data_IF_538229172600
#
_entry.id   IF_538229172600
#
_cell.length_a   1.000
_cell.length_b   1.000
_cell.length_c   1.000
_cell.angle_alpha   90.00
_cell.angle_beta   90.00
_cell.angle_gamma   90.00
#
_symmetry.space_group_name_H-M   'P 1'
#
loop_
_entity.id
_entity.type
_entity.pdbx_description
1 polymer ?
#
# COMPACT_ATOMS: atom_id res chain seq x y z
N UNK A 1 -49.73 -1.84 -57.52
CA UNK A 1 -47.93 -0.90 -57.60
C UNK A 1 -47.36 -2.44 -56.68
N UNK A 2 -46.82 -3.33 -56.50
CA UNK A 2 -46.12 -3.74 -55.75
C UNK A 2 -44.66 -3.46 -55.04
N UNK A 3 -45.06 -3.04 -53.11
CA UNK A 3 -44.67 -2.31 -53.07
C UNK A 3 -43.25 -3.39 -51.94
N UNK A 4 -43.50 -4.11 -51.88
CA UNK A 4 -42.37 -5.20 -51.54
C UNK A 4 -41.17 -5.43 -51.76
N UNK A 5 -40.97 -4.94 -52.89
CA UNK A 5 -39.23 -5.04 -53.49
C UNK A 5 -38.66 -4.18 -52.93
N UNK A 6 -39.41 -2.76 -52.50
CA UNK A 6 -38.93 -1.81 -52.03
C UNK A 6 -38.66 -1.78 -50.78
N UNK A 7 -39.50 -2.11 -50.24
CA UNK A 7 -39.25 -2.14 -48.50
C UNK A 7 -38.30 -3.32 -48.19
N UNK A 8 -38.07 -4.32 -49.46
CA UNK A 8 -37.37 -5.35 -48.90
C UNK A 8 -35.66 -4.75 -48.79
N UNK A 9 -35.46 -3.98 -50.35
CA UNK A 9 -34.44 -3.15 -50.78
C UNK A 9 -33.87 -2.33 -49.27
N UNK A 10 -34.91 -1.39 -48.75
CA UNK A 10 -34.64 -0.58 -47.79
C UNK A 10 -34.13 -0.91 -46.52
N UNK A 11 -34.89 -2.22 -46.31
CA UNK A 11 -34.18 -3.12 -44.98
C UNK A 11 -33.20 -3.41 -44.93
N UNK A 12 -32.74 -3.93 -46.26
CA UNK A 12 -31.17 -4.63 -46.31
C UNK A 12 -30.43 -2.78 -46.12
N UNK A 13 -30.85 -1.95 -47.03
CA UNK A 13 -30.13 -1.25 -47.00
C UNK A 13 -29.61 -0.30 -45.41
N UNK A 14 -31.08 -0.23 -44.46
CA UNK A 14 -30.90 -0.08 -43.14
C UNK A 14 -29.86 -0.84 -42.15
N UNK A 15 -30.20 -2.81 -42.65
CA UNK A 15 -29.57 -3.36 -41.48
C UNK A 15 -27.71 -3.31 -42.57
N UNK A 16 -27.66 -3.13 -43.32
CA UNK A 16 -26.16 -3.13 -43.40
C UNK A 16 -25.34 -1.39 -43.26
N UNK A 17 -26.35 -0.50 -42.70
CA UNK A 17 -26.13 1.06 -42.15
C UNK A 17 -26.23 0.30 -40.51
N UNK A 18 -26.86 -0.54 -40.11
CA UNK A 18 -26.46 -1.29 -38.78
C UNK A 18 -25.31 -1.75 -38.67
N UNK A 19 -24.94 -2.48 -39.55
CA UNK A 19 -23.73 -3.70 -39.15
C UNK A 19 -22.66 -2.77 -39.31
N UNK A 20 -22.63 -1.76 -40.50
CA UNK A 20 -21.47 -0.89 -40.47
C UNK A 20 -21.21 0.16 -39.17
N UNK A 21 -22.17 0.60 -38.40
CA UNK A 21 -22.50 1.50 -37.16
C UNK A 21 -21.40 0.34 -36.15
N UNK A 22 -22.22 -1.24 -36.01
CA UNK A 22 -22.04 -1.67 -35.00
C UNK A 22 -20.22 -2.14 -34.89
N UNK A 23 -19.95 -2.36 -36.25
CA UNK A 23 -18.28 -3.01 -36.81
C UNK A 23 -17.27 -1.53 -36.07
N UNK A 24 -18.19 -0.15 -36.52
CA UNK A 24 -17.09 0.70 -35.64
C UNK A 24 -17.10 1.10 -34.40
N UNK A 25 -18.47 0.62 -33.97
CA UNK A 25 -18.16 0.55 -32.37
C UNK A 25 -17.59 -0.11 -31.86
N UNK A 26 -17.79 -1.40 -32.19
CA UNK A 26 -16.71 -2.68 -31.78
C UNK A 26 -15.15 -2.25 -31.74
N UNK A 27 -14.93 -1.75 -32.96
CA UNK A 27 -13.02 -1.10 -33.04
C UNK A 27 -13.18 0.36 -31.94
N UNK A 28 -14.62 1.16 -31.67
CA UNK A 28 -13.71 1.66 -30.76
C UNK A 28 -13.54 1.54 -29.05
N UNK A 29 -14.38 0.40 -29.35
CA UNK A 29 -14.46 -0.54 -27.76
C UNK A 29 -12.44 -1.15 -27.45
N UNK A 30 -12.35 -1.92 -28.49
CA UNK A 30 -11.03 -2.07 -28.35
C UNK A 30 -10.00 -1.35 -28.36
N UNK A 31 -10.15 0.05 -28.76
CA UNK A 31 -8.92 0.69 -28.50
C UNK A 31 -9.71 1.73 -27.35
N UNK A 32 -10.48 1.77 -26.90
CA UNK A 32 -11.13 2.47 -25.47
C UNK A 32 -10.51 1.12 -24.26
N UNK A 33 -10.52 0.17 -24.27
CA UNK A 33 -10.21 -1.19 -23.27
C UNK A 33 -8.74 -0.88 -23.40
N UNK A 34 -7.98 -0.53 -24.68
CA UNK A 34 -6.14 -0.49 -24.68
C UNK A 34 -6.38 0.52 -24.05
N UNK A 35 -6.87 1.38 -24.31
CA UNK A 35 -6.47 3.01 -23.07
C UNK A 35 -6.62 2.78 -21.95
N UNK A 36 -7.81 2.33 -21.11
CA UNK A 36 -8.12 2.21 -19.77
C UNK A 36 -6.70 1.26 -19.63
N UNK A 37 -6.67 -0.01 -20.46
CA UNK A 37 -5.60 -0.94 -19.30
C UNK A 37 -4.24 0.25 -19.26
N UNK A 38 -3.45 0.94 -20.33
CA UNK A 38 -2.59 2.18 -20.03
C UNK A 38 -2.80 3.10 -19.08
N UNK A 39 -3.85 3.20 -19.21
CA UNK A 39 -4.44 4.58 -17.57
C UNK A 39 -4.08 3.82 -16.85
N UNK A 40 -4.59 2.01 -16.45
CA UNK A 40 -4.53 1.88 -15.34
C UNK A 40 -2.90 1.46 -14.74
N UNK A 41 -1.99 0.29 -15.87
CA UNK A 41 -0.69 0.82 -15.83
C UNK A 41 -0.23 1.85 -15.42
N UNK A 42 -0.12 2.83 -15.76
CA UNK A 42 0.43 4.21 -16.04
C UNK A 42 0.07 4.63 -14.20
N UNK A 43 -1.52 4.33 -13.65
CA UNK A 43 -1.74 4.68 -12.19
C UNK A 43 -1.14 3.85 -11.14
N UNK A 44 -0.89 2.74 -11.51
CA UNK A 44 0.02 1.37 -10.76
C UNK A 44 1.31 1.99 -10.58
N UNK A 45 1.70 2.20 -11.94
CA UNK A 45 3.13 3.20 -11.51
C UNK A 45 3.58 3.98 -10.73
N UNK A 46 2.39 5.23 -11.03
CA UNK A 46 2.44 6.50 -10.32
C UNK A 46 2.34 6.22 -8.78
N UNK A 47 1.28 5.56 -8.56
CA UNK A 47 1.28 5.12 -6.85
C UNK A 47 2.25 4.56 -6.67
N UNK A 48 3.24 3.48 -7.33
CA UNK A 48 4.17 3.01 -6.87
C UNK A 48 5.54 3.73 -6.35
N UNK A 49 5.57 4.36 -7.39
CA UNK A 49 6.75 5.48 -7.44
C UNK A 49 6.21 6.67 -6.11
N UNK A 50 5.17 6.89 -5.59
CA UNK A 50 4.59 7.78 -4.65
C UNK A 50 5.31 7.21 -3.67
N UNK A 51 4.37 6.23 -3.45
CA UNK A 51 4.78 5.46 -1.91
C UNK A 51 6.39 5.26 -1.97
N UNK A 52 7.25 5.08 -2.90
CA UNK A 52 8.52 4.69 -3.29
C UNK A 52 8.89 5.94 -2.03
N UNK A 53 8.59 7.03 -2.76
CA UNK A 53 9.23 8.67 -2.49
C UNK A 53 8.51 8.99 -0.92
N UNK A 54 7.19 8.40 -0.71
CA UNK A 54 7.11 8.99 0.31
C UNK A 54 7.94 8.03 1.77
N UNK A 55 8.44 6.76 1.03
CA UNK A 55 9.31 5.84 2.19
C UNK A 55 10.71 6.58 2.37
N UNK A 56 11.06 7.07 0.91
CA UNK A 56 12.32 7.98 1.23
C UNK A 56 12.69 8.54 1.95
N UNK A 57 11.33 9.62 1.91
CA UNK A 57 11.61 11.02 2.37
C UNK A 57 11.08 10.54 4.29
N UNK A 58 10.51 9.18 4.70
CA UNK A 58 10.39 8.61 6.27
C UNK A 58 11.30 8.53 6.85
N UNK A 59 12.46 7.67 5.27
CA UNK A 59 13.85 7.05 6.18
C UNK A 59 14.57 8.28 6.44
N UNK A 60 14.54 8.97 5.44
CA UNK A 60 15.95 10.19 5.48
C UNK A 60 15.37 11.32 6.85
N UNK A 61 14.17 10.98 7.47
CA UNK A 61 14.14 12.09 8.03
C UNK A 61 14.46 12.22 9.86
N UNK A 62 15.31 10.71 9.63
CA UNK A 62 15.86 10.30 10.48
C UNK A 62 17.59 11.25 10.75
N UNK A 63 18.01 11.41 9.38
CA UNK A 63 19.00 11.66 9.30
C UNK A 63 19.43 13.14 8.94
N UNK A 64 18.22 14.20 8.32
CA UNK A 64 18.11 15.49 7.57
C UNK A 64 17.56 16.42 9.06
N UNK A 65 17.48 15.90 9.92
CA UNK A 65 17.08 16.95 11.21
C UNK A 65 18.33 16.02 12.02
N UNK A 66 18.58 17.44 12.97
CA UNK A 66 19.91 17.55 14.34
C UNK A 66 18.86 16.55 15.34
N UNK A 67 18.03 16.84 15.31
CA UNK A 67 16.89 16.60 16.67
C UNK A 67 16.77 15.16 16.66
N UNK A 68 16.27 14.57 15.22
CA UNK A 68 15.67 13.32 15.29
C UNK A 68 16.78 12.26 14.84
N UNK A 69 17.88 12.95 14.49
CA UNK A 69 19.12 12.01 14.51
C UNK A 69 20.11 11.56 16.15
N UNK A 70 19.76 12.61 16.79
CA UNK A 70 20.14 12.18 17.83
C UNK A 70 19.38 11.54 19.02
N UNK A 71 17.74 11.48 18.72
CA UNK A 71 17.00 10.77 19.48
C UNK A 71 17.15 9.39 18.64
N UNK A 72 17.55 9.23 17.43
CA UNK A 72 17.18 8.13 16.83
C UNK A 72 18.63 7.04 17.41
N UNK A 73 19.57 7.83 18.04
CA UNK A 73 20.90 7.35 18.31
C UNK A 73 20.63 6.82 19.79
N UNK A 74 19.57 6.17 20.10
CA UNK A 74 19.56 6.35 21.36
C UNK A 74 18.42 5.04 21.73
N UNK A 75 17.98 4.84 20.22
CA UNK A 75 16.80 3.66 19.73
C UNK A 75 16.87 2.58 21.14
N UNK A 76 17.78 1.75 20.82
CA UNK A 76 18.17 1.25 22.17
C UNK A 76 18.25 1.12 23.92
N UNK A 77 17.79 2.07 24.00
CA UNK A 77 17.95 2.83 25.35
C UNK A 77 16.57 2.27 25.71
N UNK A 78 15.59 1.99 25.21
CA UNK A 78 14.35 1.89 25.69
C UNK A 78 13.52 3.22 25.70
N UNK A 79 12.42 3.09 25.82
CA UNK A 79 11.23 4.25 25.55
C UNK A 79 11.42 5.06 27.03
N UNK A 80 11.54 4.30 28.18
CA UNK A 80 11.87 4.82 29.25
C UNK A 80 13.30 5.91 29.21
N UNK A 81 14.01 5.69 29.10
CA UNK A 81 14.93 7.03 28.80
C UNK A 81 15.40 8.24 27.76
N UNK A 82 14.01 8.30 27.35
CA UNK A 82 13.01 9.82 26.92
C UNK A 82 12.74 10.56 27.80
N UNK A 83 13.39 11.65 27.80
CA UNK A 83 12.46 12.73 28.08
C UNK A 83 11.01 12.77 27.09
N UNK A 84 10.19 13.69 27.66
CA UNK A 84 9.07 14.07 27.01
C UNK A 84 9.26 14.09 25.22
N UNK A 85 9.50 15.36 25.09
CA UNK A 85 10.15 15.68 23.45
C UNK A 85 10.89 14.65 22.51
N UNK A 86 11.59 13.75 23.50
CA UNK A 86 12.71 12.78 22.41
C UNK A 86 11.25 11.46 22.58
N UNK A 87 10.55 11.16 23.16
CA UNK A 87 9.17 10.39 23.27
C UNK A 87 8.35 10.43 22.54
N UNK A 88 8.13 11.69 22.06
CA UNK A 88 7.04 12.22 21.28
C UNK A 88 7.85 12.35 19.89
N UNK A 89 8.87 12.47 19.27
CA UNK A 89 9.99 12.67 18.42
C UNK A 89 9.71 11.20 18.01
N UNK A 90 10.56 10.04 18.70
CA UNK A 90 11.14 9.11 18.47
C UNK A 90 9.19 7.32 18.27
N UNK A 91 8.38 7.68 19.07
CA UNK A 91 7.09 7.62 18.74
C UNK A 91 6.18 7.99 18.19
N UNK A 92 6.43 9.36 17.43
CA UNK A 92 5.86 9.90 16.56
C UNK A 92 6.17 8.87 14.79
N UNK A 93 7.87 9.00 15.12
CA UNK A 93 8.51 8.24 13.65
C UNK A 93 8.32 6.88 13.67
N UNK A 94 8.37 6.06 14.81
CA UNK A 94 8.00 4.42 14.40
C UNK A 94 5.84 4.35 14.05
N UNK A 95 5.47 5.11 14.55
CA UNK A 95 4.16 5.52 14.04
C UNK A 95 3.54 5.73 12.86
N UNK A 96 4.39 6.73 12.08
CA UNK A 96 4.22 6.88 10.85
C UNK A 96 4.77 5.40 10.52
N UNK A 97 5.71 4.96 10.64
CA UNK A 97 6.29 3.65 9.99
C UNK A 97 5.14 2.52 9.95
N UNK A 98 4.70 2.31 11.18
CA UNK A 98 3.45 1.28 11.00
C UNK A 98 2.14 1.97 10.00
N UNK A 99 1.83 3.69 10.07
CA UNK A 99 0.97 3.06 9.52
C UNK A 99 1.12 3.68 7.62
N UNK A 100 2.38 3.85 7.18
CA UNK A 100 2.42 3.37 6.07
C UNK A 100 2.34 1.88 5.77
N UNK A 101 2.88 0.99 6.69
CA UNK A 101 2.98 -0.05 6.49
C UNK A 101 1.23 -0.74 6.62
N UNK A 102 0.21 -0.42 7.20
CA UNK A 102 -0.98 -0.60 7.14
C UNK A 102 -1.86 0.12 5.62
N UNK A 103 -1.33 0.95 5.04
CA UNK A 103 -1.15 1.72 3.95
C UNK A 103 -1.50 0.57 2.96
N UNK A 104 0.06 0.40 2.88
CA UNK A 104 0.61 -0.14 2.12
C UNK A 104 -0.12 -1.58 1.82
N UNK A 105 -0.26 -2.51 2.95
CA UNK A 105 -1.58 -3.55 2.49
C UNK A 105 -2.56 -3.21 2.22
N UNK A 106 -3.52 -2.04 2.89
CA UNK A 106 -4.66 -2.03 2.39
C UNK A 106 -4.32 -1.57 0.51
N UNK A 107 -3.73 -1.53 0.46
CA UNK A 107 -3.56 -1.05 -1.26
C UNK A 107 -3.07 -2.53 -1.93
N UNK A 108 -2.65 -3.31 -1.65
CA UNK A 108 -2.37 -4.29 -2.16
C UNK A 108 -0.75 -4.05 -2.70
N UNK A 109 -0.32 -3.71 -2.49
CA UNK A 109 1.26 -3.35 -2.80
C UNK A 109 2.21 -4.54 -2.72
N UNK A 110 2.63 -4.79 -4.19
CA UNK A 110 3.43 -5.96 -4.15
C UNK A 110 3.19 -7.30 -4.03
N UNK A 111 1.36 -7.00 -4.36
CA UNK A 111 0.50 -8.85 -4.11
C UNK A 111 0.61 -9.31 -2.32
N UNK A 112 0.35 -8.28 -1.85
CA UNK A 112 0.58 -8.64 -0.51
C UNK A 112 1.65 -9.22 0.33
N UNK A 113 2.82 -9.51 -0.67
CA UNK A 113 3.90 -10.43 -0.13
C UNK A 113 4.11 -10.55 1.28
N UNK A 114 4.20 -11.20 1.66
CA UNK A 114 4.27 -11.80 3.54
C UNK A 114 6.11 -11.22 3.72
N UNK A 115 7.06 -11.85 2.96
CA UNK A 115 8.17 -11.27 2.63
C UNK A 115 8.18 -9.72 2.70
N UNK A 116 8.02 -8.93 1.79
CA UNK A 116 7.83 -7.35 1.99
C UNK A 116 7.59 -6.97 3.63
N UNK A 117 6.27 -7.52 4.09
CA UNK A 117 6.15 -6.80 5.30
C UNK A 117 6.91 -6.98 6.67
N UNK A 118 7.41 -8.67 6.07
CA UNK A 118 8.17 -8.74 7.65
C UNK A 118 9.27 -8.12 7.77
N UNK A 119 10.45 -7.65 6.22
CA UNK A 119 11.36 -6.75 5.79
C UNK A 119 11.15 -5.09 6.74
N UNK A 120 9.73 -4.95 6.20
CA UNK A 120 9.25 -3.72 7.06
C UNK A 120 9.34 -3.27 8.14
N UNK A 121 8.69 -4.52 8.84
CA UNK A 121 8.70 -4.92 10.47
C UNK A 121 9.86 -5.02 11.26
N UNK A 122 10.92 -5.57 10.36
CA UNK A 122 12.39 -6.05 10.70
C UNK A 122 12.74 -4.52 11.44
N UNK A 123 12.50 -3.48 10.08
CA UNK A 123 12.86 -1.63 9.86
C UNK A 123 12.54 -1.31 10.98
N UNK A 124 11.37 -2.13 11.98
CA UNK A 124 10.69 -1.25 13.38
C UNK A 124 11.07 -1.57 14.47
N UNK A 125 11.12 -2.94 14.73
CA UNK A 125 11.39 -3.75 15.82
C UNK A 125 12.81 -4.35 15.43
N UNK A 126 13.96 -3.82 14.80
CA UNK A 126 15.63 -3.43 15.14
C UNK A 126 15.97 -2.89 16.54
N UNK A 127 15.18 -2.33 17.14
CA UNK A 127 15.73 -1.39 18.42
C UNK A 127 14.76 -1.73 19.45
N UNK A 128 15.11 -1.48 20.43
CA UNK A 128 14.73 -1.68 21.76
C UNK A 128 13.45 -0.62 21.90
N UNK A 129 13.45 0.47 21.73
CA UNK A 129 11.87 1.35 21.77
C UNK A 129 10.71 0.81 20.92
N UNK A 130 11.14 0.18 19.68
CA UNK A 130 10.36 -0.38 18.38
C UNK A 130 9.74 -1.36 18.66
N UNK A 131 10.74 -2.23 19.67
CA UNK A 131 9.76 -3.37 20.51
C UNK A 131 9.02 -3.08 21.66
N UNK A 132 8.85 -2.54 22.39
CA UNK A 132 8.21 -1.62 23.81
C UNK A 132 7.87 -0.95 22.79
N UNK A 133 7.25 -0.43 21.98
CA UNK A 133 6.17 0.54 21.00
C UNK A 133 4.98 -0.60 20.68
N UNK A 134 5.61 -1.61 19.94
CA UNK A 134 4.84 -2.36 19.68
C UNK A 134 4.48 -3.11 20.81
N UNK A 135 4.61 -3.49 21.87
CA UNK A 135 4.00 -4.26 22.55
C UNK A 135 3.14 -3.48 23.37
N UNK A 136 3.20 -2.34 23.48
CA UNK A 136 2.56 -1.67 25.01
C UNK A 136 1.24 -0.86 23.61
N UNK A 137 1.89 -0.56 22.30
CA UNK A 137 0.75 -0.09 21.68
C UNK A 137 -0.06 -0.20 20.59
N UNK A 138 1.39 -0.60 19.62
CA UNK A 138 1.05 -0.83 17.83
C UNK A 138 0.57 -2.18 17.81
N UNK A 139 0.61 -3.40 18.51
CA UNK A 139 0.23 -4.56 18.31
C UNK A 139 -1.39 -4.68 17.84
N UNK A 140 -1.98 -4.03 19.36
CA UNK A 140 -3.14 -4.01 19.03
C UNK A 140 -3.60 -3.59 17.77
N UNK A 141 -3.32 -2.14 17.49
CA UNK A 141 -4.18 -1.76 16.18
C UNK A 141 -3.69 -2.43 15.27
N UNK A 142 -2.74 -3.18 14.77
CA UNK A 142 -2.45 -3.75 13.76
C UNK A 142 -3.69 -4.99 13.64
N UNK A 143 -3.60 -5.84 15.21
CA UNK A 143 -4.62 -6.78 14.85
C UNK A 143 -5.83 -6.39 14.46
N UNK A 144 -6.51 -5.34 15.01
CA UNK A 144 -7.76 -4.83 14.96
C UNK A 144 -7.87 -4.34 13.55
N UNK A 145 -7.06 -4.49 13.00
CA UNK A 145 -6.80 -3.26 11.01
C UNK A 145 -6.47 -4.30 10.36
N UNK A 146 -5.61 -5.84 10.55
CA UNK A 146 -5.57 -6.22 9.77
C UNK A 146 -5.06 -7.94 10.29
N UNK A 147 -5.69 -9.03 10.84
CA UNK A 147 -5.07 -10.10 12.05
C UNK A 147 -3.57 -10.95 11.10
N UNK A 148 -4.16 -11.02 9.75
CA UNK A 148 -2.72 -11.39 9.20
C UNK A 148 -1.54 -10.66 9.16
N UNK A 149 -1.57 -9.50 8.79
CA UNK A 149 -0.66 -8.45 8.89
C UNK A 149 -0.03 -8.42 10.61
N UNK A 150 -1.16 -8.51 11.91
CA UNK A 150 -0.63 -8.57 12.99
C UNK A 150 0.29 -10.31 13.85
N UNK A 151 -0.42 -11.07 12.86
CA UNK A 151 0.58 -12.30 12.75
C UNK A 151 1.91 -12.19 11.94
N UNK A 152 2.13 -11.24 11.01
CA UNK A 152 3.85 -11.51 10.76
C UNK A 152 4.52 -10.56 11.86
N UNK A 153 3.79 -9.54 12.26
CA UNK A 153 4.81 -8.85 12.84
C UNK A 153 5.06 -9.87 14.24
N UNK A 154 3.84 -9.83 14.82
CA UNK A 154 4.13 -11.01 15.99
C UNK A 154 5.67 -12.30 15.58
N UNK A 155 5.38 -12.42 14.89
CA UNK A 155 6.30 -14.23 13.97
C UNK A 155 7.66 -12.94 13.92
N UNK A 156 8.02 -11.84 13.63
CA UNK A 156 8.78 -10.82 13.05
C UNK A 156 9.45 -10.60 14.07
N UNK A 157 8.69 -10.06 15.40
CA UNK A 157 9.57 -10.17 16.92
C UNK A 157 9.69 -11.28 17.19
N UNK A 158 9.27 -12.37 17.68
CA UNK A 158 9.93 -13.71 17.90
C UNK A 158 10.80 -13.85 16.85
N UNK A 159 11.51 -13.74 16.05
CA UNK A 159 12.67 -13.66 15.49
C UNK A 159 13.41 -13.09 15.75
N UNK A 160 13.17 -11.46 16.40
CA UNK A 160 14.31 -10.71 16.50
C UNK A 160 14.98 -10.73 17.72
N UNK A 161 13.77 -11.09 18.70
CA UNK A 161 13.65 -11.14 20.07
C UNK A 161 13.49 -12.41 21.07
N UNK A 162 13.78 -13.49 20.14
CA UNK A 162 13.76 -14.62 20.40
C UNK A 162 12.59 -15.11 21.94
N UNK A 163 11.97 -14.12 21.99
CA UNK A 163 10.59 -14.60 22.73
C UNK A 163 9.34 -14.12 22.11
N UNK A 164 8.31 -15.08 22.56
CA UNK A 164 7.24 -15.23 21.91
C UNK A 164 6.57 -13.65 22.52
N UNK A 165 5.43 -12.81 21.74
CA UNK A 165 4.67 -11.60 22.32
C UNK A 165 3.78 -12.26 23.13
N UNK A 166 4.25 -11.80 25.01
CA UNK A 166 2.90 -12.22 25.56
C UNK A 166 1.94 -11.72 25.46
N UNK A 167 1.06 -12.76 25.27
CA UNK A 167 -0.72 -12.58 25.46
C UNK A 167 -0.89 -11.59 26.40
N UNK A 168 -1.69 -10.18 25.88
CA UNK A 168 -2.82 -9.58 26.64
C UNK A 168 -3.59 -9.90 27.57
#
# INVERSE_FOLDING_TARGET
MDWEPVVAVSQIATGLATLIVAVFLAGQFTLQRKTLNRAHEDADRDLSMSSVSLLQEYQLYRYTKEQTSKVWAKRDEGLDSFNESEYDTITTYLRIGYTQIITDRRLGRLLNSPIYYHWRFTALLDSLCGQELYTQQMRNILINNDPALGEIADKTYEELTGNPVLAL
#
